data_IF_900227949938
#
_entry.id   IF_900227949938
#
_cell.length_a   1.000
_cell.length_b   1.000
_cell.length_c   1.000
_cell.angle_alpha   90.00
_cell.angle_beta   90.00
_cell.angle_gamma   90.00
#
_symmetry.space_group_name_H-M   'P 1'
#
loop_
_entity.id
_entity.type
_entity.pdbx_description
1 polymer ?
#
# COMPACT_ATOMS: atom_id res chain seq x y z
N UNK A 1 26.56 13.33 16.93
CA UNK A 1 26.23 14.22 15.59
C UNK A 1 26.28 12.84 14.33
N UNK A 2 27.03 12.19 14.37
CA UNK A 2 27.71 11.43 13.15
C UNK A 2 25.93 9.90 12.29
N UNK A 3 25.27 9.21 13.84
CA UNK A 3 25.13 8.65 13.77
C UNK A 3 23.18 8.54 12.96
N UNK A 4 22.97 9.85 13.67
CA UNK A 4 21.74 10.56 13.33
C UNK A 4 21.89 10.91 11.42
N UNK A 5 22.99 11.46 11.36
CA UNK A 5 23.42 11.18 9.68
C UNK A 5 23.40 10.18 8.63
N UNK A 6 24.05 9.25 8.91
CA UNK A 6 23.89 8.06 9.02
C UNK A 6 22.07 7.30 8.73
N UNK A 7 21.50 7.30 9.74
CA UNK A 7 20.31 6.97 9.95
C UNK A 7 19.33 7.85 9.04
N UNK A 8 19.73 9.03 8.59
CA UNK A 8 18.98 9.94 7.93
C UNK A 8 19.47 10.22 6.63
N UNK A 9 20.70 9.73 6.22
CA UNK A 9 20.99 9.33 5.01
C UNK A 9 21.16 7.79 4.78
N UNK A 10 20.94 6.94 5.13
CA UNK A 10 20.45 5.36 4.57
C UNK A 10 18.84 5.56 4.09
N UNK A 11 18.27 6.25 4.69
CA UNK A 11 16.64 6.67 4.61
C UNK A 11 16.65 7.30 3.62
N UNK A 12 17.40 8.72 3.78
CA UNK A 12 17.17 9.41 2.35
C UNK A 12 17.62 8.57 1.00
N UNK A 13 18.41 7.37 0.92
CA UNK A 13 19.28 6.54 -0.18
C UNK A 13 18.02 5.69 -0.42
N UNK A 14 17.52 5.23 0.45
CA UNK A 14 15.96 4.08 0.38
C UNK A 14 15.29 4.67 -0.30
N UNK A 15 14.37 6.29 -0.14
CA UNK A 15 13.74 7.23 -0.69
C UNK A 15 14.77 7.39 -2.24
N UNK A 16 15.49 7.41 -2.53
CA UNK A 16 16.20 7.75 -3.89
C UNK A 16 16.65 6.48 -4.45
N UNK A 17 15.90 5.97 -4.83
CA UNK A 17 16.01 4.81 -5.73
C UNK A 17 16.78 5.35 -6.83
N UNK A 18 18.36 5.34 -6.96
CA UNK A 18 18.54 5.02 -8.35
C UNK A 18 20.53 5.07 -8.58
N UNK A 19 20.93 5.05 -7.28
CA UNK A 19 22.19 4.64 -7.79
C UNK A 19 23.35 3.94 -6.40
N UNK A 20 23.83 3.13 -6.43
CA UNK A 20 24.55 2.06 -5.73
C UNK A 20 25.73 2.29 -4.85
N UNK A 21 26.51 3.49 -5.65
CA UNK A 21 28.29 3.14 -5.92
C UNK A 21 28.43 4.09 -4.37
N UNK A 22 27.88 5.38 -4.01
CA UNK A 22 28.00 6.21 -2.84
C UNK A 22 27.65 5.81 -1.35
N UNK A 23 27.14 4.41 -1.11
CA UNK A 23 26.72 4.07 0.01
C UNK A 23 27.77 2.91 0.70
N UNK A 24 28.83 2.60 0.03
CA UNK A 24 29.96 1.78 0.88
C UNK A 24 31.03 2.55 1.50
N UNK A 25 30.86 3.76 0.77
CA UNK A 25 31.97 4.97 1.44
C UNK A 25 31.57 5.66 2.82
N UNK A 26 30.27 5.97 3.00
CA UNK A 26 29.65 6.38 4.41
C UNK A 26 29.51 5.53 5.02
N UNK A 27 29.00 4.40 5.08
CA UNK A 27 29.03 3.24 6.00
C UNK A 27 30.39 2.84 6.58
N UNK A 28 31.57 3.03 6.06
CA UNK A 28 32.75 2.24 6.90
C UNK A 28 32.97 3.70 7.69
N UNK A 29 32.93 4.91 7.26
CA UNK A 29 33.27 6.11 8.10
C UNK A 29 32.48 6.27 9.27
N UNK A 30 31.52 5.90 9.37
CA UNK A 30 30.86 5.77 10.73
C UNK A 30 30.91 4.88 12.03
N UNK A 31 32.39 3.87 11.93
CA UNK A 31 32.56 3.06 12.41
C UNK A 31 33.26 3.32 13.52
N UNK A 32 33.78 4.60 14.30
CA UNK A 32 34.63 5.01 14.99
C UNK A 32 34.08 5.43 16.30
N UNK A 33 32.51 5.53 16.15
CA UNK A 33 31.60 5.92 17.47
C UNK A 33 30.96 4.66 18.42
N UNK A 34 31.95 4.73 19.31
CA UNK A 34 31.58 4.09 20.43
C UNK A 34 29.89 3.21 20.84
N UNK A 35 29.80 2.01 20.34
CA UNK A 35 28.50 1.51 19.66
C UNK A 35 27.69 1.03 20.89
N UNK A 36 28.38 1.12 22.52
CA UNK A 36 28.10 -0.16 23.07
C UNK A 36 27.38 0.56 24.40
N UNK A 37 27.51 1.79 24.18
CA UNK A 37 27.11 2.35 26.11
C UNK A 37 25.04 3.25 25.74
N UNK A 38 24.55 3.15 25.01
CA UNK A 38 23.38 4.04 24.68
C UNK A 38 22.40 3.22 23.32
N UNK A 39 22.30 2.05 23.82
CA UNK A 39 20.67 1.22 23.31
C UNK A 39 19.42 1.78 23.31
N UNK A 40 18.94 2.30 24.48
CA UNK A 40 17.68 3.00 24.35
C UNK A 40 17.31 4.44 23.23
N UNK A 41 18.73 4.85 23.66
CA UNK A 41 18.67 6.52 22.42
C UNK A 41 18.08 5.58 21.03
N UNK A 42 18.68 4.44 20.59
CA UNK A 42 18.37 3.86 18.99
C UNK A 42 16.84 3.27 19.02
N UNK A 43 16.57 3.13 20.37
CA UNK A 43 14.94 2.68 20.22
C UNK A 43 13.99 3.71 19.82
N UNK A 44 14.45 4.48 20.31
CA UNK A 44 13.16 5.40 20.06
C UNK A 44 13.70 6.37 18.47
N UNK A 45 15.09 6.83 17.93
CA UNK A 45 15.80 7.38 16.98
C UNK A 45 15.39 7.01 16.00
N UNK A 46 15.13 5.27 15.99
CA UNK A 46 14.69 4.72 14.51
C UNK A 46 13.18 4.64 14.28
N UNK A 47 12.40 4.32 15.47
CA UNK A 47 10.85 4.85 15.06
C UNK A 47 10.72 6.11 15.02
N UNK A 48 11.30 6.96 15.70
CA UNK A 48 10.92 8.64 15.78
C UNK A 48 11.47 8.75 13.69
N UNK A 49 12.57 8.66 13.41
CA UNK A 49 13.00 8.97 12.29
C UNK A 49 11.74 8.55 11.39
N UNK A 50 11.50 7.06 11.54
CA UNK A 50 10.46 6.62 10.42
C UNK A 50 8.97 7.48 10.54
N UNK A 51 8.69 7.89 11.41
CA UNK A 51 7.24 8.69 11.48
C UNK A 51 7.75 10.07 11.14
N UNK A 52 8.77 10.48 11.41
CA UNK A 52 8.97 11.99 10.93
C UNK A 52 9.03 11.74 9.21
N UNK A 53 9.66 10.78 8.72
CA UNK A 53 10.05 10.78 7.35
C UNK A 53 8.89 10.31 6.61
N UNK A 54 8.11 9.35 7.56
CA UNK A 54 6.59 9.20 7.03
C UNK A 54 5.60 10.37 6.40
N UNK A 55 5.68 11.47 7.97
CA UNK A 55 4.75 12.37 7.69
C UNK A 55 5.93 13.48 6.75
N UNK A 56 6.59 13.86 7.14
CA UNK A 56 7.29 15.17 6.60
C UNK A 56 8.69 14.47 5.63
N UNK A 57 8.82 13.36 5.13
CA UNK A 57 9.56 13.07 4.47
C UNK A 57 9.09 13.73 2.77
N UNK A 58 7.90 13.60 2.59
CA UNK A 58 6.87 14.21 1.11
C UNK A 58 7.79 15.82 0.88
N UNK A 59 7.95 16.51 2.03
CA UNK A 59 7.99 17.69 1.97
C UNK A 59 9.58 18.09 1.80
N UNK A 60 10.44 17.49 2.61
CA UNK A 60 11.58 17.29 2.34
C UNK A 60 12.51 16.90 0.76
N UNK A 61 11.62 15.95 0.87
CA UNK A 61 11.44 15.23 -1.01
C UNK A 61 11.28 16.40 -2.13
N UNK A 62 10.12 17.00 -1.62
CA UNK A 62 9.87 18.44 -2.88
C UNK A 62 10.68 19.52 -2.42
N UNK A 63 11.49 19.79 -1.82
CA UNK A 63 12.51 21.00 -1.66
C UNK A 63 13.92 20.28 -2.26
N UNK A 64 14.16 18.79 -2.71
CA UNK A 64 15.72 18.36 -3.05
C UNK A 64 15.09 17.53 -4.61
N UNK A 65 13.52 17.38 -4.93
CA UNK A 65 13.41 16.68 -6.07
C UNK A 65 12.04 17.48 -6.79
N UNK A 66 12.21 17.34 -8.43
CA UNK A 66 11.23 17.93 -9.05
C UNK A 66 9.59 16.91 -8.66
N UNK A 67 8.30 17.98 -8.29
CA UNK A 67 7.26 17.23 -7.82
C UNK A 67 6.92 16.22 -8.52
N UNK A 68 6.76 14.99 -8.12
CA UNK A 68 5.64 13.83 -8.69
C UNK A 68 4.01 14.62 -8.60
N UNK A 69 3.56 14.70 -9.83
CA UNK A 69 2.07 15.09 -9.89
C UNK A 69 1.29 13.50 -9.59
N UNK A 70 0.60 13.60 -8.91
CA UNK A 70 -0.34 12.52 -8.13
C UNK A 70 -1.64 12.97 -8.12
N UNK A 71 -2.66 12.35 -9.08
CA UNK A 71 -4.11 12.58 -8.95
C UNK A 71 -4.46 11.43 -7.70
N UNK A 72 -5.28 12.11 -6.85
CA UNK A 72 -6.19 10.89 -5.99
C UNK A 72 -7.42 11.59 -5.57
N UNK A 73 -8.40 10.66 -6.17
CA UNK A 73 -10.06 11.05 -6.62
C UNK A 73 -10.62 11.95 -5.13
N UNK A 74 -10.12 11.80 -4.16
CA UNK A 74 -10.89 11.93 -2.94
C UNK A 74 -10.39 13.01 -2.84
N UNK A 75 -8.93 13.86 -3.18
CA UNK A 75 -8.31 14.83 -3.11
C UNK A 75 -8.17 16.36 -4.44
N UNK A 76 -8.71 15.32 -5.66
CA UNK A 76 -8.43 16.41 -6.33
C UNK A 76 -10.13 16.41 -6.59
N UNK A 77 -10.57 15.87 -6.80
CA UNK A 77 -12.64 16.36 -7.12
C UNK A 77 -12.75 16.78 -6.03
N UNK A 78 -13.24 18.26 -6.04
CA UNK A 78 -14.02 18.79 -4.94
C UNK A 78 -15.58 18.20 -4.28
N UNK A 79 -15.21 17.80 -2.90
CA UNK A 79 -16.20 16.81 -2.20
C UNK A 79 -17.16 17.12 -1.65
N UNK A 80 -17.14 19.09 -2.16
CA UNK A 80 -18.15 19.87 -1.28
C UNK A 80 -19.63 20.30 -2.24
N UNK A 81 -19.02 20.97 -3.34
CA UNK A 81 -19.60 21.69 -4.63
C UNK A 81 -19.83 20.46 -5.34
N UNK A 82 -21.46 20.28 -5.51
CA UNK A 82 -21.32 19.34 -6.62
C UNK A 82 -21.39 19.08 -7.68
N UNK A 83 -21.72 20.57 -8.45
CA UNK A 83 -21.63 20.90 -9.79
C UNK A 83 -19.98 20.09 -9.73
N UNK A 84 -19.14 21.10 -8.83
CA UNK A 84 -17.64 20.31 -9.67
C UNK A 84 -17.13 19.41 -9.41
N UNK A 85 -18.34 18.61 -8.58
CA UNK A 85 -17.67 16.98 -7.87
C UNK A 85 -18.33 15.91 -9.56
N UNK A 86 -19.50 16.63 -9.55
CA UNK A 86 -19.87 15.57 -10.85
C UNK A 86 -18.89 16.08 -12.64
N UNK A 87 -18.40 17.01 -12.72
CA UNK A 87 -17.43 17.54 -13.57
C UNK A 87 -16.17 17.07 -13.21
N UNK A 88 -15.87 16.81 -12.14
CA UNK A 88 -14.71 16.22 -11.47
C UNK A 88 -14.94 14.49 -12.21
N UNK A 89 -15.96 13.89 -11.29
CA UNK A 89 -16.36 12.52 -11.76
C UNK A 89 -16.01 12.33 -13.45
N UNK A 90 -17.09 13.21 -14.11
CA UNK A 90 -17.06 12.88 -15.74
C UNK A 90 -15.52 13.40 -16.63
N UNK A 91 -14.78 14.39 -15.64
CA UNK A 91 -13.42 14.02 -15.95
C UNK A 91 -12.21 13.03 -15.39
N UNK A 92 -12.92 12.12 -14.57
CA UNK A 92 -11.87 11.15 -14.27
C UNK A 92 -11.26 10.08 -15.58
N UNK A 93 -12.00 9.56 -16.51
CA UNK A 93 -11.32 8.94 -17.60
C UNK A 93 -9.82 9.36 -18.40
N UNK A 94 -10.01 11.06 -18.25
CA UNK A 94 -9.11 11.88 -19.03
C UNK A 94 -8.13 12.00 -18.25
N UNK A 95 -8.41 12.19 -17.04
CA UNK A 95 -7.16 12.17 -16.33
C UNK A 95 -6.34 11.03 -15.88
N UNK A 96 -7.06 10.12 -16.18
CA UNK A 96 -6.33 8.33 -16.50
C UNK A 96 -5.47 8.23 -17.71
N UNK A 97 -6.07 8.74 -18.52
CA UNK A 97 -5.64 8.99 -20.22
C UNK A 97 -4.10 9.99 -20.09
N UNK A 98 -4.18 10.71 -19.66
CA UNK A 98 -3.29 11.74 -19.25
C UNK A 98 -1.80 11.13 -18.36
N UNK A 99 -2.27 10.20 -17.27
CA UNK A 99 -1.59 9.50 -16.13
C UNK A 99 -0.44 8.62 -16.79
N UNK A 100 0.79 8.61 -16.64
CA UNK A 100 1.92 7.38 -16.94
C UNK A 100 1.63 6.39 -16.11
N UNK A 101 0.92 6.36 -14.48
CA UNK A 101 0.92 4.73 -13.97
C UNK A 101 0.11 5.13 -13.59
N UNK A 102 -0.75 4.09 -13.42
CA UNK A 102 -1.98 3.92 -12.28
C UNK A 102 -1.36 3.10 -11.02
N UNK A 103 -1.14 3.71 -9.78
CA UNK A 103 -1.13 2.91 -8.21
C UNK A 103 -2.42 2.25 -7.89
N UNK A 104 -2.67 0.87 -8.08
CA UNK A 104 -3.44 0.26 -7.39
C UNK A 104 -3.76 0.26 -6.15
N UNK A 105 -3.98 0.47 -4.89
CA UNK A 105 -4.02 0.26 -3.43
C UNK A 105 -4.79 -0.69 -3.51
N UNK A 106 -3.81 -1.91 -3.24
CA UNK A 106 -5.02 -3.48 -3.17
C UNK A 106 -5.42 -3.78 -1.70
N UNK A 107 -6.64 -3.69 -1.90
CA UNK A 107 -7.04 -4.71 -0.34
C UNK A 107 -7.73 -5.81 -0.43
N UNK A 108 -8.61 -6.66 0.21
CA UNK A 108 -9.32 -7.47 -0.35
C UNK A 108 -11.09 -6.82 -1.20
N UNK A 109 -10.99 -5.45 -0.79
CA UNK A 109 -12.35 -4.81 -0.78
C UNK A 109 -12.18 -3.99 -2.38
N UNK A 110 -11.39 -4.17 -2.98
CA UNK A 110 -10.42 -3.48 -4.02
C UNK A 110 -11.36 -4.00 -5.26
N UNK A 111 -11.22 -4.89 -5.83
CA UNK A 111 -12.44 -4.87 -7.11
C UNK A 111 -14.02 -5.38 -6.77
N UNK A 112 -14.09 -5.49 -5.31
CA UNK A 112 -15.97 -5.21 -5.05
C UNK A 112 -16.31 -3.69 -5.19
N UNK A 113 -15.42 -2.53 -5.34
CA UNK A 113 -15.79 -1.05 -5.67
C UNK A 113 -16.03 -0.75 -7.22
N UNK A 114 -17.05 -0.74 -7.14
CA UNK A 114 -17.64 0.00 -8.90
C UNK A 114 -16.69 1.19 -9.33
N UNK A 115 -15.54 2.13 -8.73
CA UNK A 115 -15.29 3.67 -8.87
C UNK A 115 -13.69 2.49 -9.23
N UNK A 116 -13.46 1.57 -8.50
CA UNK A 116 -11.74 1.01 -8.49
C UNK A 116 -11.64 0.47 -9.72
N UNK A 117 -13.08 0.01 -10.26
CA UNK A 117 -12.91 -1.24 -11.23
C UNK A 117 -13.33 -0.32 -12.69
N UNK A 118 -13.76 0.90 -12.25
CA UNK A 118 -13.97 1.43 -13.72
C UNK A 118 -12.12 2.54 -13.90
N UNK A 119 -11.48 2.59 -12.79
CA UNK A 119 -10.49 3.04 -13.27
C UNK A 119 -9.68 2.56 -13.79
N UNK A 120 -9.71 0.98 -13.66
CA UNK A 120 -9.13 0.14 -14.67
C UNK A 120 -9.53 -0.56 -15.88
N UNK A 121 -10.39 -0.17 -16.02
CA UNK A 121 -11.32 -0.54 -17.12
C UNK A 121 -11.13 0.55 -18.13
N UNK A 122 -10.87 2.35 -17.86
CA UNK A 122 -10.59 3.25 -18.84
C UNK A 122 -9.17 3.16 -18.61
N UNK A 123 -8.34 2.48 -17.70
CA UNK A 123 -6.90 2.73 -17.77
C UNK A 123 -6.50 1.11 -19.34
N UNK A 124 -7.81 0.26 -19.32
CA UNK A 124 -7.78 -0.85 -20.45
C UNK A 124 -8.16 -0.31 -21.83
N UNK A 125 -9.03 0.82 -21.57
CA UNK A 125 -9.41 1.53 -22.92
C UNK A 125 -8.40 1.97 -23.57
N UNK A 126 -7.95 2.69 -22.69
CA UNK A 126 -7.20 3.97 -23.17
C UNK A 126 -5.85 3.49 -23.84
N UNK A 127 -5.53 1.96 -23.46
CA UNK A 127 -4.79 0.63 -24.50
C UNK A 127 -3.28 1.58 -23.60
N UNK A 128 -3.43 1.18 -22.08
CA UNK A 128 -2.33 2.04 -21.92
C UNK A 128 -1.93 0.43 -21.45
N UNK A 129 -0.25 0.74 -20.91
CA UNK A 129 0.96 -0.26 -20.97
C UNK A 129 0.03 -1.22 -19.50
N UNK A 130 -0.41 -2.61 -19.21
CA UNK A 130 -0.44 -3.29 -18.33
C UNK A 130 0.13 -3.26 -16.90
N UNK A 131 2.15 -3.02 -17.98
CA UNK A 131 3.23 -2.55 -17.06
C UNK A 131 3.35 -1.68 -16.18
N UNK A 132 2.63 -0.66 -16.93
CA UNK A 132 2.66 0.69 -16.00
C UNK A 132 1.42 0.94 -14.53
N UNK A 133 0.68 -0.36 -14.56
CA UNK A 133 0.00 -0.04 -13.15
C UNK A 133 0.83 -0.88 -12.10
N UNK A 134 0.51 -0.44 -11.16
CA UNK A 134 1.71 -0.76 -9.25
C UNK A 134 0.66 -1.30 -8.56
N UNK A 135 0.51 -2.58 -8.56
CA UNK A 135 -0.11 -3.47 -7.02
C UNK A 135 0.35 -3.03 -6.34
N UNK A 136 -0.19 -2.09 -4.98
CA UNK A 136 0.32 -1.92 -3.94
C UNK A 136 -0.68 -2.42 -2.85
N UNK A 137 -0.11 -3.67 -2.36
CA UNK A 137 -0.94 -4.26 -0.85
C UNK A 137 -1.31 -3.26 -0.04
N UNK A 138 -2.67 -3.73 0.57
CA UNK A 138 -2.28 -1.78 1.58
C UNK A 138 -1.79 -2.88 3.19
N UNK A 139 -2.39 -4.05 3.19
CA UNK A 139 -1.73 -4.93 4.06
C UNK A 139 -0.42 -4.96 4.47
N UNK A 140 0.49 -4.80 3.59
CA UNK A 140 1.88 -4.35 3.41
C UNK A 140 2.44 -3.21 3.89
N UNK A 141 2.01 -2.15 3.88
CA UNK A 141 2.23 -0.86 4.76
C UNK A 141 1.77 -1.36 6.60
N UNK A 142 0.54 -1.90 6.39
CA UNK A 142 0.04 -2.41 8.29
C UNK A 142 0.78 -3.38 8.98
N UNK A 143 1.46 -4.16 8.01
CA UNK A 143 2.14 -5.16 8.59
C UNK A 143 4.00 -4.37 9.47
N UNK A 144 4.36 -3.62 8.04
CA UNK A 144 5.47 -2.94 8.28
C UNK A 144 5.87 -1.89 9.53
N UNK A 145 4.47 -0.98 9.46
CA UNK A 145 3.96 -0.34 11.20
C UNK A 145 4.11 -1.09 12.30
N UNK A 146 3.91 -2.54 12.12
CA UNK A 146 3.14 -3.38 13.46
C UNK A 146 4.75 -3.71 13.61
N UNK A 147 5.17 -4.42 12.80
CA UNK A 147 6.83 -4.85 12.79
C UNK A 147 7.61 -3.90 13.83
N UNK A 148 7.51 -2.43 13.13
CA UNK A 148 8.37 -1.24 13.79
C UNK A 148 7.83 -0.71 15.27
N UNK A 149 6.39 -1.33 15.52
CA UNK A 149 6.17 -0.74 16.59
C UNK A 149 6.55 -2.02 17.56
N UNK A 150 6.40 -3.19 17.47
CA UNK A 150 6.59 -4.28 17.80
C UNK A 150 8.26 -4.25 18.16
N UNK A 151 9.01 -4.20 17.32
CA UNK A 151 10.60 -3.88 17.25
C UNK A 151 10.74 -2.97 18.38
N UNK A 152 10.19 -1.49 18.65
CA UNK A 152 10.25 -0.51 19.30
C UNK A 152 9.92 -1.10 20.48
N UNK A 153 9.19 -1.70 20.70
CA UNK A 153 8.35 -2.27 22.70
C UNK A 153 9.14 -3.13 22.76
N UNK A 154 9.40 -4.17 21.77
CA UNK A 154 10.78 -5.05 21.87
C UNK A 154 12.15 -4.53 23.55
N UNK A 155 12.52 -3.46 22.33
CA UNK A 155 13.54 -3.03 22.82
C UNK A 155 13.41 -1.86 24.23
N UNK A 156 12.45 -0.93 23.77
CA UNK A 156 12.15 -0.26 25.00
C UNK A 156 12.10 -1.00 26.71
N UNK A 157 11.29 -2.66 25.99
CA UNK A 157 10.88 -3.45 27.39
C UNK A 157 12.60 -3.83 27.86
N UNK A 158 13.43 -4.20 26.92
CA UNK A 158 14.58 -5.12 27.19
C UNK A 158 16.09 -3.80 27.77
N UNK A 159 15.50 -3.00 27.23
CA UNK A 159 16.44 -1.80 28.06
C UNK A 159 15.73 -1.07 29.46
N UNK A 160 15.09 -1.36 29.54
CA UNK A 160 14.54 -0.73 31.26
C UNK A 160 14.81 -1.74 32.21
N UNK A 161 16.26 -1.44 32.33
CA UNK A 161 17.10 -2.37 33.57
C UNK A 161 17.18 -1.91 35.34
N UNK A 162 16.41 -0.50 35.24
CA UNK A 162 17.14 -0.05 36.40
C UNK A 162 15.63 0.21 37.05
N UNK A 163 14.90 -0.47 36.45
CA UNK A 163 13.17 -0.08 37.52
C UNK A 163 12.74 -0.76 37.98
N UNK A 164 13.46 -2.36 38.67
CA UNK A 164 13.01 -3.40 39.43
C UNK A 164 14.16 -3.78 40.18
N UNK A 165 15.05 -3.36 40.81
CA UNK A 165 16.18 -4.02 41.56
C UNK A 165 15.28 -4.54 43.02
N UNK A 166 14.91 -5.62 43.32
CA UNK A 166 14.52 -6.60 44.46
C UNK A 166 15.52 -7.64 44.36
N UNK A 167 16.08 -8.36 44.46
CA UNK A 167 17.06 -9.20 44.96
C UNK A 167 16.25 -10.72 44.81
N UNK A 168 15.68 -10.92 45.66
CA UNK A 168 14.65 -11.40 46.14
C UNK A 168 13.73 -12.66 44.72
N UNK A 169 13.29 -11.68 43.78
CA UNK A 169 12.44 -12.37 42.31
C UNK A 169 13.25 -12.38 40.92
N UNK A 170 14.10 -12.26 40.90
CA UNK A 170 15.19 -12.39 39.66
C UNK A 170 14.46 -13.57 38.66
N UNK A 171 14.21 -14.56 39.10
CA UNK A 171 13.16 -15.80 38.60
C UNK A 171 12.19 -15.07 37.38
N UNK A 172 11.15 -14.52 38.45
CA UNK A 172 10.14 -13.91 38.21
C UNK A 172 9.86 -12.95 37.39
N UNK A 173 10.79 -11.75 37.24
CA UNK A 173 11.72 -10.62 36.48
C UNK A 173 11.90 -11.27 35.27
N UNK A 174 13.03 -12.38 35.10
CA UNK A 174 13.91 -13.23 34.18
C UNK A 174 12.20 -13.66 32.72
N UNK A 175 11.83 -14.26 33.70
CA UNK A 175 10.25 -15.25 33.08
C UNK A 175 9.54 -14.09 32.16
N UNK A 176 8.88 -13.27 33.24
CA UNK A 176 7.92 -12.13 32.25
C UNK A 176 8.66 -11.55 31.46
N UNK A 177 10.26 -11.20 31.15
CA UNK A 177 10.91 -10.84 29.94
C UNK A 177 10.89 -11.64 29.29
N UNK A 178 11.10 -12.68 29.14
CA UNK A 178 11.16 -13.30 28.25
C UNK A 178 9.53 -13.79 27.53
N UNK A 179 8.67 -13.91 28.12
CA UNK A 179 7.35 -14.27 27.90
C UNK A 179 6.78 -12.93 27.22
N UNK A 180 7.16 -11.63 27.78
CA UNK A 180 6.62 -10.42 27.15
C UNK A 180 7.32 -10.50 25.72
N UNK A 181 8.86 -10.32 25.99
CA UNK A 181 9.68 -10.40 24.93
C UNK A 181 9.53 -11.82 23.70
N UNK A 182 9.09 -13.05 23.76
CA UNK A 182 8.18 -13.73 22.91
C UNK A 182 6.92 -13.36 22.18
N UNK A 183 6.06 -12.78 22.97
CA UNK A 183 4.94 -12.24 22.62
C UNK A 183 4.73 -10.92 21.50
N UNK A 184 5.63 -9.91 21.42
CA UNK A 184 5.95 -8.92 20.70
C UNK A 184 7.21 -9.14 19.42
N UNK A 185 8.30 -9.90 20.14
CA UNK A 185 9.07 -10.05 19.08
C UNK A 185 8.39 -11.37 18.14
N UNK A 186 7.49 -12.40 18.60
CA UNK A 186 7.11 -13.65 17.72
C UNK A 186 5.74 -13.71 17.18
N UNK A 187 4.82 -13.54 18.32
CA UNK A 187 3.44 -13.62 17.90
C UNK A 187 2.92 -12.90 17.17
N UNK A 188 2.96 -11.28 17.28
CA UNK A 188 1.97 -10.46 16.85
C UNK A 188 2.53 -9.90 15.27
N UNK A 189 4.56 -10.19 15.21
CA UNK A 189 4.62 -10.06 13.46
C UNK A 189 4.33 -11.03 12.96
N UNK A 190 3.97 -12.73 13.30
CA UNK A 190 3.72 -13.82 12.60
C UNK A 190 2.10 -13.72 12.29
N UNK A 191 1.51 -13.51 13.25
CA UNK A 191 -0.19 -13.33 12.91
C UNK A 191 0.05 -11.91 11.89
N UNK A 192 0.47 -10.84 11.60
CA UNK A 192 0.16 -10.17 10.36
C UNK A 192 1.00 -10.52 9.29
N UNK A 193 2.22 -11.23 9.61
CA UNK A 193 2.68 -11.63 8.26
C UNK A 193 2.02 -12.72 7.44
N UNK A 194 1.31 -13.89 8.75
CA UNK A 194 0.40 -14.59 8.01
C UNK A 194 -1.02 -14.12 7.61
N UNK A 195 -1.41 -12.82 7.92
CA UNK A 195 -2.98 -12.23 7.51
C UNK A 195 -2.61 -11.97 5.91
N UNK A 196 -1.18 -11.00 6.01
CA UNK A 196 -0.27 -10.57 4.59
C UNK A 196 -0.70 -11.18 3.59
N UNK A 197 -0.02 -12.61 3.92
CA UNK A 197 -0.08 -13.49 3.38
C UNK A 197 -1.14 -13.95 2.69
N UNK A 198 -2.25 -14.11 3.76
CA UNK A 198 -3.35 -15.46 3.68
C UNK A 198 -3.99 -13.84 2.19
N UNK A 199 -4.01 -12.65 2.43
CA UNK A 199 -4.50 -11.27 1.47
C UNK A 199 -3.84 -11.62 0.44
N UNK A 200 -2.67 -11.95 0.05
CA UNK A 200 -2.25 -12.17 -1.31
C UNK A 200 -2.29 -13.55 -1.55
N UNK A 201 -2.46 -14.59 -1.04
CA UNK A 201 -3.24 -15.65 -1.83
C UNK A 201 -4.30 -15.63 -1.99
N UNK A 202 -5.49 -14.76 -1.66
CA UNK A 202 -6.59 -14.50 -2.22
C UNK A 202 -6.54 -13.24 -3.43
N UNK A 203 -5.53 -13.22 -3.80
CA UNK A 203 -5.79 -12.00 -5.14
C UNK A 203 -6.12 -12.53 -6.22
N UNK A 204 -5.19 -13.70 -6.46
CA UNK A 204 -5.51 -14.28 -7.75
C UNK A 204 -7.04 -14.93 -7.88
N UNK A 205 -7.44 -15.84 -6.81
CA UNK A 205 -9.19 -16.48 -6.81
C UNK A 205 -9.94 -15.22 -6.91
N UNK A 206 -9.89 -13.85 -6.61
CA UNK A 206 -10.29 -12.75 -6.88
C UNK A 206 -10.64 -12.46 -8.23
N UNK A 207 -9.12 -12.05 -9.05
CA UNK A 207 -9.03 -11.97 -10.24
C UNK A 207 -9.60 -12.85 -11.17
N UNK A 208 -10.00 -14.53 -10.75
CA UNK A 208 -10.58 -15.44 -11.24
C UNK A 208 -11.87 -15.48 -11.48
N UNK A 209 -12.45 -14.98 -10.49
CA UNK A 209 -13.73 -14.92 -10.13
C UNK A 209 -14.33 -13.37 -10.45
N UNK A 210 -13.44 -12.71 -10.63
CA UNK A 210 -14.19 -10.82 -10.70
C UNK A 210 -15.13 -10.91 -12.08
N UNK A 211 -16.34 -10.59 -11.62
CA UNK A 211 -17.13 -9.87 -12.27
C UNK A 211 -17.24 -8.19 -12.22
N UNK A 212 -17.45 -7.18 -12.93
CA UNK A 212 -17.99 -5.95 -12.74
C UNK A 212 -19.09 -5.87 -12.26
N UNK A 213 -20.66 -7.07 -12.43
CA UNK A 213 -21.95 -6.70 -12.13
C UNK A 213 -21.58 -7.05 -10.49
N UNK A 214 -20.68 -8.04 -9.62
CA UNK A 214 -20.67 -8.16 -8.43
C UNK A 214 -19.85 -7.02 -7.59
N UNK A 215 -19.27 -5.79 -8.28
CA UNK A 215 -19.14 -5.19 -8.16
C UNK A 215 -20.25 -3.60 -6.81
N UNK A 216 -19.85 -2.91 -6.22
CA UNK A 216 -20.79 -2.31 -5.06
C UNK A 216 -20.72 -1.12 -5.22
N UNK A 217 -21.53 -0.41 -4.85
CA UNK A 217 -21.86 1.51 -5.24
C UNK A 217 -22.55 1.78 -4.23
N UNK A 218 -21.82 2.76 -3.73
CA UNK A 218 -22.61 3.80 -2.66
C UNK A 218 -24.13 4.13 -2.61
N UNK A 219 -24.27 4.13 -3.82
CA UNK A 219 -25.59 4.78 -4.70
C UNK A 219 -26.72 3.74 -4.36
N UNK A 220 -26.51 2.42 -4.87
CA UNK A 220 -26.96 1.35 -4.92
C UNK A 220 -27.40 0.54 -3.29
N UNK A 221 -26.40 0.72 -2.72
CA UNK A 221 -26.44 0.10 -1.30
C UNK A 221 -27.22 0.71 -0.13
N UNK A 222 -27.41 2.08 -0.60
CA UNK A 222 -28.36 3.51 0.00
C UNK A 222 -29.26 3.51 -0.90
N UNK A 223 -29.65 2.78 -1.30
CA UNK A 223 -31.22 2.48 -2.16
C UNK A 223 -31.74 4.05 -2.62
N UNK A 224 -30.44 4.35 -3.42
CA UNK A 224 -30.49 5.47 -4.52
C UNK A 224 -31.38 6.83 -3.26
N UNK A 225 -30.92 7.23 -2.14
CA UNK A 225 -30.86 8.33 -1.21
C UNK A 225 -29.97 8.95 -0.39
N UNK A 226 -29.96 10.09 -0.39
CA UNK A 226 -28.72 9.99 0.00
C UNK A 226 -28.98 10.12 2.03
N UNK A 227 -28.36 9.64 2.83
CA UNK A 227 -28.39 9.42 4.42
C UNK A 227 -28.46 11.22 5.00
N UNK A 228 -27.95 11.30 5.08
CA UNK A 228 -27.92 13.34 5.29
C UNK A 228 -28.99 13.98 4.64
N UNK A 229 -29.15 14.06 3.46
CA UNK A 229 -30.30 15.01 3.21
C UNK A 229 -31.33 14.62 2.94
N UNK A 230 -31.81 13.06 2.31
CA UNK A 230 -32.71 12.54 1.57
C UNK A 230 -32.91 12.60 0.40
N UNK A 231 -32.28 13.24 -0.34
CA UNK A 231 -31.96 13.78 -1.77
C UNK A 231 -31.51 12.53 -2.59
N UNK A 232 -32.33 12.03 -3.77
CA UNK A 232 -32.26 11.46 -4.85
C UNK A 232 -30.64 11.18 -5.76
N UNK A 233 -30.25 10.27 -5.46
CA UNK A 233 -28.29 9.81 -5.80
C UNK A 233 -28.76 9.25 -7.11
N UNK A 234 -28.13 9.64 -8.19
CA UNK A 234 -28.09 9.57 -9.42
C UNK A 234 -27.39 7.99 -9.13
N UNK A 235 -27.56 6.84 -10.74
CA UNK A 235 -27.29 5.59 -10.09
C UNK A 235 -26.05 5.95 -10.80
N UNK A 236 -24.39 5.60 -9.93
CA UNK A 236 -23.10 5.59 -10.52
C UNK A 236 -23.19 3.90 -11.25
N UNK A 237 -24.12 2.89 -10.99
CA UNK A 237 -23.92 1.69 -11.83
C UNK A 237 -24.24 1.76 -12.97
N UNK A 238 -25.32 2.48 -13.76
CA UNK A 238 -25.95 2.34 -14.97
C UNK A 238 -25.07 3.69 -15.42
N UNK A 239 -24.26 4.72 -14.84
CA UNK A 239 -23.44 5.67 -15.64
C UNK A 239 -22.08 4.50 -16.08
N UNK A 240 -21.21 4.02 -15.36
CA UNK A 240 -20.11 3.10 -15.30
C UNK A 240 -20.92 2.28 -16.54
N UNK A 241 -21.81 1.60 -16.44
CA UNK A 241 -22.04 0.38 -17.23
C UNK A 241 -22.02 0.85 -19.00
N UNK A 242 -23.17 2.34 -18.77
CA UNK A 242 -23.08 2.86 -20.35
C UNK A 242 -21.64 3.35 -20.72
N UNK A 243 -20.56 3.94 -20.01
CA UNK A 243 -19.35 4.07 -20.78
C UNK A 243 -18.77 2.67 -20.76
N UNK A 244 -18.79 2.00 -20.69
CA UNK A 244 -18.56 0.20 -20.58
C UNK A 244 -18.75 -0.15 -22.09
N UNK A 245 -20.24 -0.02 -22.16
CA UNK A 245 -20.83 -0.25 -23.32
C UNK A 245 -19.93 0.83 -24.43
N UNK A 246 -20.27 2.12 -24.12
CA UNK A 246 -19.50 2.53 -25.37
C UNK A 246 -17.95 2.51 -25.88
N UNK A 247 -17.68 2.05 -24.46
CA UNK A 247 -15.43 1.60 -25.04
C UNK A 247 -15.09 0.29 -25.34
N UNK A 248 -16.28 -0.90 -24.97
CA UNK A 248 -16.09 -1.91 -24.65
C UNK A 248 -17.42 -2.42 -25.99
N UNK A 249 -18.54 -2.12 -26.37
CA UNK A 249 -19.36 -1.89 -27.59
C UNK A 249 -18.66 -1.50 -28.65
N UNK A 250 -18.97 -2.51 -29.69
CA UNK A 250 -17.95 -2.29 -30.88
C UNK A 250 -18.80 -1.23 -32.07
N UNK A 251 -18.32 -0.80 -32.81
CA UNK A 251 -18.91 0.08 -33.81
C UNK A 251 -20.33 -0.14 -34.14
N UNK A 252 -20.97 -1.57 -34.28
CA UNK A 252 -21.98 -1.72 -34.59
C UNK A 252 -23.17 -1.26 -33.51
N UNK A 253 -22.77 -1.83 -31.97
CA UNK A 253 -23.81 -1.22 -31.04
C UNK A 253 -23.96 0.39 -30.74
N UNK A 254 -22.86 1.28 -31.43
CA UNK A 254 -22.91 2.93 -31.18
C UNK A 254 -24.02 3.27 -31.84
N UNK A 255 -24.74 2.35 -32.75
CA UNK A 255 -25.67 3.53 -33.77
C UNK A 255 -27.10 3.29 -33.16
N UNK A 256 -27.17 1.68 -32.25
CA UNK A 256 -28.25 1.56 -31.96
C UNK A 256 -29.31 1.53 -30.51
N UNK A 257 -28.02 2.07 -29.56
CA UNK A 257 -28.34 2.44 -28.29
C UNK A 257 -29.94 3.34 -27.87
N UNK A 258 -31.31 3.01 -28.29
CA UNK A 258 -32.33 3.35 -27.82
C UNK A 258 -32.37 2.34 -26.88
N UNK A 259 -33.58 2.53 -25.74
CA UNK A 259 -33.95 2.00 -24.63
C UNK A 259 -34.41 0.62 -24.45
N UNK A 260 -34.45 0.33 -25.83
CA UNK A 260 -35.47 -0.89 -26.46
C UNK A 260 -33.50 -2.03 -26.75
N UNK A 261 -32.34 -1.67 -26.72
CA UNK A 261 -31.57 -2.99 -26.80
C UNK A 261 -31.85 -3.66 -25.72
N UNK A 262 -31.48 -5.24 -26.85
CA UNK A 262 -32.07 -6.31 -26.20
C UNK A 262 -30.37 -6.93 -25.19
N UNK A 263 -31.49 -7.12 -23.87
CA UNK A 263 -30.41 -7.27 -22.51
C UNK A 263 -29.29 -7.94 -22.64
N UNK A 264 -29.55 -9.01 -23.53
CA UNK A 264 -28.12 -10.17 -24.06
C UNK A 264 -27.32 -9.27 -25.05
N UNK A 265 -27.32 -8.37 -25.59
CA UNK A 265 -26.06 -7.41 -26.42
C UNK A 265 -25.04 -6.84 -25.38
N UNK A 266 -26.18 -6.06 -24.34
CA UNK A 266 -25.65 -5.70 -23.31
C UNK A 266 -24.57 -6.08 -22.13
N UNK A 267 -24.97 -7.83 -21.90
CA UNK A 267 -24.46 -8.39 -21.24
C UNK A 267 -22.98 -8.98 -21.99
N UNK A 268 -22.94 -9.14 -22.71
CA UNK A 268 -21.82 -9.38 -23.86
C UNK A 268 -20.70 -8.80 -23.65
N UNK A 269 -20.83 -7.08 -23.67
CA UNK A 269 -19.93 -6.57 -23.03
C UNK A 269 -19.34 -6.19 -22.15
N UNK A 270 -20.12 -6.01 -21.12
CA UNK A 270 -19.25 -6.40 -19.39
C UNK A 270 -18.34 -7.61 -19.39
N UNK A 271 -19.26 -8.48 -20.34
CA UNK A 271 -18.44 -10.30 -20.31
C UNK A 271 -16.77 -9.81 -20.50
N UNK A 272 -16.45 -8.85 -21.96
CA UNK A 272 -15.28 -8.49 -22.32
C UNK A 272 -15.12 -7.91 -21.79
N UNK A 273 -15.28 -6.89 -20.99
CA UNK A 273 -14.40 -6.08 -19.82
C UNK A 273 -14.06 -7.46 -19.08
N UNK A 274 -14.72 -8.63 -17.95
CA UNK A 274 -14.46 -9.15 -17.41
C UNK A 274 -13.42 -10.16 -18.01
N UNK A 275 -13.27 -10.62 -18.74
CA UNK A 275 -12.07 -11.19 -19.42
C UNK A 275 -11.12 -10.71 -19.71
N UNK A 276 -11.02 -9.00 -20.08
CA UNK A 276 -9.69 -8.21 -20.12
C UNK A 276 -9.17 -8.57 -18.84
N UNK A 277 -9.90 -8.13 -18.23
CA UNK A 277 -9.55 -8.03 -16.03
C UNK A 277 -8.56 -9.23 -15.66
N UNK A 278 -9.77 -10.71 -15.98
CA UNK A 278 -9.02 -11.95 -15.72
C UNK A 278 -7.87 -12.27 -16.53
N UNK A 279 -7.96 -11.96 -17.82
CA UNK A 279 -6.62 -12.05 -18.56
C UNK A 279 -5.50 -11.48 -18.28
N UNK A 280 -5.31 -10.14 -18.49
CA UNK A 280 -4.47 -9.15 -18.75
C UNK A 280 -3.71 -9.07 -17.45
N UNK A 281 -4.70 -8.62 -16.26
CA UNK A 281 -4.07 -8.60 -14.54
C UNK A 281 -3.33 -9.71 -13.88
N UNK A 282 -4.21 -10.74 -14.06
CA UNK A 282 -4.14 -11.70 -13.61
C UNK A 282 -2.57 -12.60 -13.64
N UNK A 283 -2.30 -12.25 -14.87
CA UNK A 283 -0.88 -12.97 -15.64
C UNK A 283 -0.04 -11.54 -15.10
N UNK A 284 0.03 -10.73 -14.75
CA UNK A 284 0.53 -9.27 -14.19
C UNK A 284 0.94 -9.36 -12.69
N UNK A 285 -0.28 -9.65 -12.31
CA UNK A 285 -0.09 -9.87 -10.71
C UNK A 285 0.93 -10.76 -10.58
N UNK A 286 0.58 -12.15 -11.14
CA UNK A 286 0.95 -13.59 -10.69
C UNK A 286 2.86 -13.62 -11.44
N UNK A 287 2.88 -12.78 -12.42
CA UNK A 287 4.19 -12.09 -12.70
C UNK A 287 5.03 -11.01 -11.76
N UNK A 288 4.33 -10.09 -11.40
CA UNK A 288 4.68 -8.67 -10.92
C UNK A 288 4.03 -8.66 -9.72
N UNK A 289 3.36 -9.11 -8.88
CA UNK A 289 3.30 -8.86 -7.62
C UNK A 289 4.03 -10.57 -7.36
N UNK A 290 5.00 -10.10 -6.61
CA UNK A 290 4.96 -10.54 -5.18
C UNK A 290 4.83 -12.22 -4.61
N UNK A 291 4.37 -13.06 -5.70
CA UNK A 291 4.48 -14.85 -5.12
C UNK A 291 6.28 -14.74 -5.53
N UNK A 292 6.86 -13.58 -6.67
CA UNK A 292 8.34 -14.12 -7.16
C UNK A 292 8.79 -12.66 -6.92
N UNK A 293 7.97 -11.39 -7.09
CA UNK A 293 8.43 -10.13 -6.48
C UNK A 293 8.46 -10.12 -4.56
N UNK A 294 10.60 -10.39 -4.80
CA UNK A 294 10.53 -10.16 -2.83
C UNK A 294 10.10 -8.77 -2.75
N UNK A 295 9.28 -9.31 -1.45
CA UNK A 295 9.76 -8.27 -0.44
C UNK A 295 11.14 -7.89 -0.39
N UNK A 296 12.21 -6.94 -0.82
CA UNK A 296 12.89 -6.77 -1.52
C UNK A 296 14.15 -7.25 -0.14
N UNK A 297 14.92 -8.90 -0.03
CA UNK A 297 15.83 -9.07 0.76
C UNK A 297 16.06 -7.92 1.92
N UNK A 298 16.32 -6.69 1.49
CA UNK A 298 16.69 -5.58 2.53
C UNK A 298 15.25 -5.11 3.09
N UNK A 299 13.85 -5.29 2.49
CA UNK A 299 12.64 -4.68 3.35
C UNK A 299 12.79 -5.48 4.81
N UNK A 300 12.60 -7.10 3.90
CA UNK A 300 12.86 -8.40 5.14
C UNK A 300 13.80 -7.71 5.77
N UNK A 301 15.30 -7.85 5.59
CA UNK A 301 15.95 -7.97 6.30
C UNK A 301 16.11 -6.74 7.48
N UNK A 302 15.39 -5.51 7.11
CA UNK A 302 15.35 -4.24 7.65
C UNK A 302 13.66 -4.31 8.63
N UNK A 303 12.81 -4.98 8.25
CA UNK A 303 12.22 -5.26 9.26
C UNK A 303 12.04 -6.34 10.29
N UNK A 304 12.63 -7.25 10.12
CA UNK A 304 13.09 -8.43 10.69
C UNK A 304 14.65 -8.12 11.48
N UNK A 305 15.13 -7.03 11.76
CA UNK A 305 16.54 -6.66 12.47
C UNK A 305 16.74 -5.63 13.40
N UNK A 306 16.38 -6.24 14.43
CA UNK A 306 17.25 -5.59 15.51
C UNK A 306 18.04 -6.51 15.69
N UNK A 307 18.08 -8.14 15.35
CA UNK A 307 19.07 -9.26 16.11
C UNK A 307 20.37 -9.13 15.01
N UNK A 308 19.93 -8.61 14.12
CA UNK A 308 21.70 -8.26 12.90
C UNK A 308 22.05 -7.44 13.24
N UNK A 309 21.80 -6.14 13.73
CA UNK A 309 22.46 -5.09 14.28
C UNK A 309 23.40 -5.60 15.24
N UNK A 310 22.53 -6.39 15.96
CA UNK A 310 22.95 -6.92 17.65
C UNK A 310 24.39 -8.11 16.99
N UNK A 311 24.17 -9.27 15.80
CA UNK A 311 25.05 -10.10 15.54
C UNK A 311 26.16 -9.53 14.48
N UNK A 312 25.75 -8.40 13.93
CA UNK A 312 26.83 -7.53 13.23
C UNK A 312 27.62 -6.79 14.05
N UNK A 313 27.04 -6.39 15.09
CA UNK A 313 28.15 -5.21 16.52
C UNK A 313 28.75 -6.23 17.15
N UNK A 314 28.34 -7.37 17.34
CA UNK A 314 29.47 -8.87 18.21
C UNK A 314 30.20 -9.39 17.25
N UNK A 315 29.98 -9.52 16.10
CA UNK A 315 31.10 -9.83 15.14
C UNK A 315 32.15 -9.07 14.97
N UNK A 316 31.78 -7.68 15.18
CA UNK A 316 32.88 -6.74 14.40
C UNK A 316 33.77 -6.37 15.80
N UNK A 317 33.72 -6.40 16.98
CA UNK A 317 33.91 -6.38 18.06
C UNK A 317 34.90 -7.32 18.66
N UNK A 318 35.02 -9.09 17.93
CA UNK A 318 35.42 -10.16 18.73
C UNK A 318 36.52 -10.32 17.59
#
# INVERSE_FOLDING_TARGET
ASVSVGVVVSILELMMLDDVASFESTVVAANTVHFVDRPLLHCIICPSCFIVVLSFGQRFLSCLYSRRMVFVDKLCIDQTNPEKKQAGILGLAGFIKRSSKLNVLWSRRYFTRLWCTYELASWIHHGKKMGSVNFLPVARAQALAVLLMCSALFWSFNECRDVLQDPSDVWWYVGMRVAGSCLVALVLPVRMLLRFVQEMRSLPEQLDTFSIRGSRCFCCDSGHMQPDTGDHLPCDRELVYMTLDAWFGGPATSRSLSQDTPSSLRETHLDEFDRRVRAGLKDRVTRGTGLGGTLSFRAVLFSATPLLWHLVVKSVVS
#
